data_IF_638347907534
#
_entry.id   IF_638347907534
#
_cell.length_a   1.000
_cell.length_b   1.000
_cell.length_c   1.000
_cell.angle_alpha   90.00
_cell.angle_beta   90.00
_cell.angle_gamma   90.00
#
_symmetry.space_group_name_H-M   'P 1'
#
loop_
_entity.id
_entity.type
_entity.pdbx_description
1 polymer ?
#
# COMPACT_ATOMS: atom_id res chain seq x y z
N UNK A 1 9.99 -20.61 9.23
CA UNK A 1 9.59 -20.35 9.60
C UNK A 1 8.48 -21.51 8.27
N UNK A 2 7.48 -22.36 8.70
CA UNK A 2 6.94 -23.00 7.29
C UNK A 2 6.90 -22.60 6.56
N UNK A 3 6.77 -23.08 5.22
CA UNK A 3 6.91 -22.71 3.61
C UNK A 3 8.01 -21.53 3.64
N UNK A 4 8.44 -20.74 4.47
CA UNK A 4 9.85 -19.69 3.83
C UNK A 4 10.87 -20.41 3.04
N UNK A 5 11.20 -21.73 3.65
CA UNK A 5 12.58 -22.24 3.20
C UNK A 5 12.10 -22.87 1.88
N UNK A 6 11.19 -23.62 2.18
CA UNK A 6 10.38 -24.40 0.62
C UNK A 6 9.99 -23.63 -0.21
N UNK A 7 9.66 -22.61 -0.21
CA UNK A 7 9.20 -21.14 -1.10
C UNK A 7 10.44 -20.32 -1.59
N UNK A 8 11.25 -20.46 -0.78
CA UNK A 8 12.53 -19.22 -1.32
C UNK A 8 13.81 -20.41 -1.59
N UNK A 9 13.47 -21.71 -2.21
CA UNK A 9 14.39 -21.84 -2.56
C UNK A 9 14.98 -21.78 -4.17
N UNK A 10 15.92 -21.55 -4.16
CA UNK A 10 16.80 -21.07 -5.59
C UNK A 10 16.81 -21.96 -6.94
N UNK A 11 17.02 -23.43 -6.53
CA UNK A 11 16.98 -24.31 -7.77
C UNK A 11 15.70 -24.46 -7.84
N UNK A 12 14.22 -24.47 -6.97
CA UNK A 12 13.13 -24.25 -7.57
C UNK A 12 12.99 -23.52 -8.48
N UNK A 13 13.01 -21.99 -8.13
CA UNK A 13 13.08 -20.92 -8.83
C UNK A 13 13.98 -20.97 -10.18
N UNK A 14 15.46 -21.07 -10.71
CA UNK A 14 15.85 -21.79 -11.54
C UNK A 14 15.07 -22.68 -12.31
N UNK A 15 14.57 -23.87 -12.12
CA UNK A 15 13.56 -24.73 -12.62
C UNK A 15 12.35 -24.32 -13.25
N UNK A 16 11.40 -23.58 -12.81
CA UNK A 16 10.88 -22.86 -13.02
C UNK A 16 11.10 -21.75 -14.21
N UNK A 17 12.15 -20.83 -13.91
CA UNK A 17 12.00 -20.12 -15.54
C UNK A 17 12.85 -21.38 -16.50
N UNK A 18 13.35 -22.35 -15.92
CA UNK A 18 13.76 -22.94 -17.26
C UNK A 18 12.45 -23.73 -17.91
N UNK A 19 11.62 -23.75 -17.88
CA UNK A 19 10.44 -24.55 -17.80
C UNK A 19 9.62 -23.56 -18.61
N UNK A 20 9.39 -22.03 -17.80
CA UNK A 20 8.79 -21.13 -18.69
C UNK A 20 9.59 -20.50 -20.10
N UNK A 21 11.00 -20.81 -20.07
CA UNK A 21 11.74 -20.22 -21.49
C UNK A 21 11.36 -21.50 -22.18
N UNK A 22 11.40 -22.86 -21.60
CA UNK A 22 10.87 -24.18 -22.91
C UNK A 22 9.75 -23.84 -23.43
N UNK A 23 8.48 -23.29 -22.58
CA UNK A 23 7.15 -23.15 -22.85
C UNK A 23 6.67 -21.90 -23.73
N UNK A 24 7.66 -21.02 -23.71
CA UNK A 24 7.21 -19.47 -24.44
C UNK A 24 7.38 -19.91 -25.83
N UNK A 25 6.30 -19.49 -27.05
CA UNK A 25 6.26 -19.25 -28.34
C UNK A 25 7.42 -18.35 -28.48
N UNK A 26 8.60 -17.88 -29.37
CA UNK A 26 9.10 -16.80 -29.57
C UNK A 26 9.13 -16.08 -30.49
N UNK A 27 8.00 -16.67 -31.57
CA UNK A 27 7.07 -15.73 -32.27
C UNK A 27 6.05 -14.52 -31.46
N UNK A 28 5.99 -14.88 -30.37
CA UNK A 28 5.12 -14.14 -29.32
C UNK A 28 5.71 -13.13 -28.02
N UNK A 29 4.82 -12.22 -27.85
CA UNK A 29 4.92 -10.99 -27.11
C UNK A 29 3.68 -11.63 -25.76
N UNK A 30 4.37 -11.26 -24.48
CA UNK A 30 3.56 -11.80 -23.15
C UNK A 30 4.11 -10.64 -22.19
N UNK A 31 2.84 -10.39 -21.90
CA UNK A 31 2.40 -9.41 -21.08
C UNK A 31 1.92 -9.68 -19.58
N UNK A 32 2.10 -9.61 -18.69
CA UNK A 32 1.55 -10.11 -17.69
C UNK A 32 1.45 -9.02 -16.55
N UNK A 33 0.26 -8.72 -16.06
CA UNK A 33 0.11 -7.34 -15.20
C UNK A 33 0.31 -8.17 -13.88
N UNK A 34 0.32 -7.88 -12.62
CA UNK A 34 0.28 -7.81 -11.24
C UNK A 34 -0.13 -6.58 -10.45
N UNK A 35 -0.99 -6.80 -9.68
CA UNK A 35 -1.46 -5.49 -9.07
C UNK A 35 -1.23 -5.76 -7.50
N UNK A 36 -0.26 -6.14 -6.91
CA UNK A 36 0.27 -6.16 -5.58
C UNK A 36 1.64 -5.66 -5.57
N UNK A 37 1.29 -4.48 -4.62
CA UNK A 37 2.97 -4.03 -4.24
C UNK A 37 3.72 -4.81 -2.98
N UNK A 38 3.14 -5.85 -2.77
CA UNK A 38 4.09 -7.42 -2.34
C UNK A 38 4.84 -8.00 -3.30
N UNK A 39 3.86 -7.91 -4.62
CA UNK A 39 4.08 -8.37 -5.60
C UNK A 39 5.74 -7.47 -6.12
N UNK A 40 5.04 -6.80 -6.83
CA UNK A 40 6.18 -5.71 -6.98
C UNK A 40 7.57 -5.71 -5.99
N UNK A 41 7.26 -5.82 -5.19
CA UNK A 41 8.25 -5.75 -3.90
C UNK A 41 9.54 -7.09 -3.93
N UNK A 42 8.64 -7.99 -4.35
CA UNK A 42 8.96 -9.57 -4.38
C UNK A 42 9.63 -9.67 -5.43
N UNK A 43 9.39 -9.44 -7.14
CA UNK A 43 9.77 -9.46 -8.34
C UNK A 43 11.23 -8.45 -8.68
N UNK A 44 10.95 -7.04 -7.90
CA UNK A 44 12.02 -6.23 -8.10
C UNK A 44 13.31 -6.76 -6.83
N UNK A 45 12.86 -7.41 -5.71
CA UNK A 45 13.95 -7.52 -4.76
C UNK A 45 14.85 -8.96 -5.39
N UNK A 46 13.93 -9.77 -5.85
CA UNK A 46 14.36 -10.88 -6.08
C UNK A 46 15.10 -11.05 -7.38
N UNK A 47 15.05 -9.76 -8.47
CA UNK A 47 15.21 -10.24 -9.86
C UNK A 47 14.76 -11.08 -10.58
N UNK A 48 13.33 -11.37 -10.62
CA UNK A 48 12.47 -12.23 -10.85
C UNK A 48 12.50 -12.32 -12.70
N UNK A 49 12.18 -10.65 -13.03
CA UNK A 49 12.42 -10.37 -14.33
C UNK A 49 13.40 -10.13 -15.01
N UNK A 50 14.36 -10.30 -14.42
CA UNK A 50 15.84 -10.79 -15.01
C UNK A 50 16.40 -12.02 -15.11
N UNK A 51 15.27 -13.44 -14.77
CA UNK A 51 15.19 -14.68 -14.75
C UNK A 51 14.21 -15.53 -16.02
N UNK A 52 13.59 -14.40 -16.44
CA UNK A 52 12.11 -14.18 -17.72
C UNK A 52 12.90 -14.24 -18.81
N UNK A 53 12.57 -14.77 -20.49
CA UNK A 53 12.87 -14.47 -21.37
C UNK A 53 12.32 -13.30 -21.78
N UNK A 54 13.05 -12.72 -22.53
CA UNK A 54 12.73 -11.16 -23.14
C UNK A 54 11.34 -11.00 -23.59
N UNK A 55 10.99 -11.98 -24.26
CA UNK A 55 9.60 -11.67 -24.86
C UNK A 55 8.03 -12.28 -23.63
N UNK A 56 8.93 -12.25 -22.64
CA UNK A 56 8.06 -12.21 -21.56
C UNK A 56 7.87 -10.81 -20.50
N UNK A 57 7.12 -9.75 -20.20
CA UNK A 57 6.84 -8.52 -19.96
C UNK A 57 6.13 -8.89 -18.24
N UNK A 58 6.85 -8.23 -17.56
CA UNK A 58 6.26 -8.01 -16.03
C UNK A 58 5.56 -6.64 -16.51
N UNK A 59 4.66 -6.38 -15.63
CA UNK A 59 3.88 -4.97 -15.47
C UNK A 59 3.10 -4.80 -14.44
N UNK A 60 3.72 -3.44 -13.75
CA UNK A 60 3.32 -3.25 -12.07
C UNK A 60 1.89 -2.57 -12.65
N UNK A 61 1.12 -3.24 -11.93
CA UNK A 61 -0.49 -2.43 -11.89
C UNK A 61 -0.61 -0.98 -10.79
N UNK A 62 -1.95 -0.90 -10.63
CA UNK A 62 -1.94 -0.02 -9.67
C UNK A 62 -2.20 -0.70 -8.16
N UNK A 63 -1.36 -1.75 -7.99
CA UNK A 63 -1.63 -2.56 -6.61
C UNK A 63 -0.71 -1.52 -5.48
N UNK A 64 -1.06 -0.52 -4.92
CA UNK A 64 -0.62 0.55 -3.99
C UNK A 64 -1.94 1.95 -4.09
N UNK A 65 -2.47 1.31 -2.52
CA UNK A 65 -4.03 2.20 -2.30
C UNK A 65 -3.67 3.50 -1.78
N UNK A 66 -2.33 3.60 -1.52
CA UNK A 66 -1.77 5.05 -0.98
C UNK A 66 -1.77 5.53 -2.71
N UNK A 67 -1.29 5.15 -3.28
CA UNK A 67 -0.16 5.80 -4.85
C UNK A 67 -1.71 5.86 -5.32
N UNK A 68 -2.71 5.41 -5.51
CA UNK A 68 -4.38 5.34 -6.25
C UNK A 68 -4.98 6.74 -5.41
N UNK A 69 -4.93 6.98 -4.74
CA UNK A 69 -5.63 7.79 -3.29
C UNK A 69 -5.69 9.40 -4.15
N UNK A 70 -6.99 9.78 -4.65
CA UNK A 70 -7.61 11.00 -5.20
C UNK A 70 -6.90 12.08 -4.33
N UNK A 71 -6.23 13.14 -4.88
CA UNK A 71 -5.66 14.16 -4.01
C UNK A 71 -6.68 14.81 -3.62
N UNK A 72 -8.10 14.85 -4.12
CA UNK A 72 -8.88 15.35 -3.31
C UNK A 72 -9.32 14.87 -1.35
N UNK A 73 -9.25 13.63 -1.55
CA UNK A 73 -9.45 12.88 -0.26
C UNK A 73 -8.18 12.92 0.60
N UNK A 74 -7.20 14.23 0.53
CA UNK A 74 -6.79 13.68 1.46
C UNK A 74 -6.37 15.54 2.07
N UNK A 75 -6.85 16.15 0.64
CA UNK A 75 -7.38 17.57 1.16
C UNK A 75 -8.73 17.69 1.96
N UNK A 76 -9.89 16.73 1.35
CA UNK A 76 -10.82 16.87 2.88
C UNK A 76 -10.44 16.54 4.13
N UNK A 77 -9.20 15.17 4.05
CA UNK A 77 -8.67 14.78 5.25
C UNK A 77 -8.00 16.14 6.07
N UNK A 78 -7.67 16.94 5.45
CA UNK A 78 -7.37 18.06 6.01
C UNK A 78 -7.43 19.32 6.51
N UNK A 79 -9.02 19.36 5.68
CA UNK A 79 -9.65 20.14 6.25
C UNK A 79 -10.70 19.52 7.40
N UNK A 80 -11.02 18.34 7.46
CA UNK A 80 -11.71 17.51 8.93
C UNK A 80 -10.62 18.04 10.04
N UNK A 81 -9.48 17.50 9.54
CA UNK A 81 -8.14 17.85 10.64
C UNK A 81 -8.18 19.09 11.03
N UNK A 82 -8.66 20.23 10.27
CA UNK A 82 -8.29 21.55 10.80
C UNK A 82 -9.49 22.22 12.11
N UNK A 83 -10.59 21.10 12.18
CA UNK A 83 -11.04 21.59 13.59
C UNK A 83 -10.30 21.06 14.44
N UNK A 84 -10.73 22.10 15.63
CA UNK A 84 -9.70 21.46 16.71
C UNK A 84 -10.09 20.27 17.32
N UNK A 85 -11.05 20.13 17.30
CA UNK A 85 -11.79 19.28 18.44
C UNK A 85 -11.70 17.86 17.43
N UNK A 86 -11.12 17.68 16.71
CA UNK A 86 -10.87 16.60 15.84
C UNK A 86 -9.73 16.00 15.96
N UNK A 87 -9.40 14.72 16.10
CA UNK A 87 -8.31 14.35 16.15
C UNK A 87 -8.29 12.98 14.76
N UNK A 88 -7.49 13.13 13.93
CA UNK A 88 -7.79 12.35 12.25
C UNK A 88 -6.29 11.54 12.87
N UNK A 89 -6.84 10.26 12.50
CA UNK A 89 -6.06 8.69 12.57
C UNK A 89 -5.99 9.04 11.32
N UNK A 90 -4.81 8.08 10.60
CA UNK A 90 -4.13 7.55 9.56
C UNK A 90 -3.17 6.09 9.56
N UNK A 91 -2.47 5.74 8.39
CA UNK A 91 -1.52 4.94 8.36
C UNK A 91 -0.55 5.85 8.45
N UNK A 92 0.62 5.50 7.89
CA UNK A 92 2.04 6.14 8.51
C UNK A 92 2.77 6.53 7.03
N UNK A 93 1.97 5.80 5.36
CA UNK A 93 2.48 5.94 4.63
C UNK A 93 1.88 7.50 3.66
N UNK A 94 0.53 7.53 4.41
CA UNK A 94 -0.24 8.79 3.55
C UNK A 94 -0.13 10.18 4.62
N UNK A 95 0.87 10.30 5.31
CA UNK A 95 1.90 11.48 6.05
C UNK A 95 2.10 11.96 5.26
N UNK A 96 2.90 11.44 4.15
CA UNK A 96 4.02 12.35 3.40
C UNK A 96 2.92 12.22 1.92
N UNK A 97 1.90 11.76 1.69
CA UNK A 97 1.45 12.11 0.47
C UNK A 97 1.18 13.69 0.07
N UNK A 98 1.77 14.26 -1.31
CA UNK A 98 1.57 15.60 -1.68
C UNK A 98 -0.42 15.97 -1.85
N UNK A 99 -0.76 16.94 -1.01
CA UNK A 99 -1.92 17.01 -1.66
C UNK A 99 -2.29 18.64 -2.23
N UNK A 100 -3.09 19.63 -2.23
CA UNK A 100 -3.47 20.54 -3.53
C UNK A 100 -2.59 21.60 -2.44
N UNK A 101 -1.95 22.20 -3.55
CA UNK A 101 -0.86 23.40 -3.34
C UNK A 101 0.60 23.33 -1.98
N UNK A 102 0.63 22.03 -2.06
CA UNK A 102 1.78 21.21 -1.86
C UNK A 102 1.48 20.83 -0.23
N UNK A 103 0.52 21.03 0.07
CA UNK A 103 -0.21 20.46 1.21
C UNK A 103 0.03 18.95 1.33
N UNK A 104 0.20 18.59 2.69
CA UNK A 104 0.04 17.48 3.13
C UNK A 104 -0.27 16.86 4.82
N UNK A 105 -0.47 15.58 5.14
CA UNK A 105 -1.07 15.61 6.83
C UNK A 105 0.25 15.84 7.65
N UNK A 106 1.10 15.53 7.14
CA UNK A 106 2.61 15.85 7.91
C UNK A 106 2.60 17.48 8.02
N UNK A 107 2.35 18.40 6.79
CA UNK A 107 2.51 19.89 6.94
C UNK A 107 1.26 20.00 7.89
N UNK A 108 -0.16 19.94 7.68
CA UNK A 108 -1.29 19.76 8.56
C UNK A 108 -0.46 19.80 10.09
N UNK A 109 -0.11 18.59 10.29
CA UNK A 109 0.21 18.46 11.78
C UNK A 109 0.87 19.11 12.62
N UNK A 110 1.87 19.63 11.50
CA UNK A 110 3.32 20.44 11.83
C UNK A 110 2.37 21.62 12.10
N UNK A 111 1.51 22.22 11.59
CA UNK A 111 0.45 23.87 11.60
C UNK A 111 -0.33 23.25 13.02
N UNK A 112 -0.08 22.80 13.94
CA UNK A 112 -0.98 22.00 14.89
C UNK A 112 -2.51 21.15 14.39
N UNK A 113 -2.73 20.99 13.82
CA UNK A 113 -4.17 19.38 13.73
C UNK A 113 -3.36 18.31 14.31
N UNK A 114 -4.56 18.01 14.82
CA UNK A 114 -4.10 16.63 15.48
C UNK A 114 -3.98 15.31 14.71
N UNK A 115 -3.14 14.97 14.00
CA UNK A 115 -2.97 14.27 13.02
C UNK A 115 -2.21 12.35 13.85
N UNK A 116 -2.70 11.71 14.00
CA UNK A 116 -2.26 10.38 14.45
C UNK A 116 -1.91 9.53 13.97
N UNK A 117 -0.71 8.89 14.03
CA UNK A 117 -0.46 7.61 12.86
C UNK A 117 -1.11 6.46 13.84
N UNK A 118 -1.57 5.78 13.38
CA UNK A 118 -1.59 4.38 14.02
C UNK A 118 -1.50 3.01 13.28
N UNK A 119 -1.40 1.86 13.50
CA UNK A 119 -0.98 0.99 12.76
C UNK A 119 -2.47 -0.15 12.54
N UNK A 120 -3.57 -0.09 13.24
CA UNK A 120 -4.95 -0.85 13.12
C UNK A 120 -5.76 -0.03 13.30
N UNK A 121 -7.07 -0.07 12.83
CA UNK A 121 -8.32 0.04 13.20
C UNK A 121 -8.39 0.63 14.62
N UNK A 122 -8.26 -0.42 15.42
CA UNK A 122 -8.32 -0.27 16.69
C UNK A 122 -7.40 0.45 17.26
N UNK A 123 -6.52 1.12 16.67
CA UNK A 123 -5.72 1.80 17.52
C UNK A 123 -6.55 3.10 17.86
N UNK A 124 -7.17 3.93 16.84
CA UNK A 124 -8.11 5.05 16.73
C UNK A 124 -9.52 4.26 17.26
N UNK A 125 -9.96 3.60 17.56
CA UNK A 125 -11.09 3.17 18.52
C UNK A 125 -10.51 3.28 20.13
N UNK A 126 -9.30 2.60 19.98
CA UNK A 126 -8.75 3.18 21.59
C UNK A 126 -8.95 4.33 21.90
N UNK A 127 -8.65 5.10 21.24
CA UNK A 127 -7.85 6.82 20.79
C UNK A 127 -9.35 7.34 21.30
N UNK A 128 -10.34 6.97 20.72
CA UNK A 128 -11.99 7.22 20.56
C UNK A 128 -12.26 7.56 22.06
N UNK A 129 -11.96 5.95 22.58
CA UNK A 129 -12.43 5.50 24.39
C UNK A 129 -11.83 6.21 25.12
N UNK A 130 -10.57 6.69 25.20
CA UNK A 130 -9.37 7.71 25.59
C UNK A 130 -9.61 9.25 25.77
N UNK A 131 -10.51 9.57 24.80
CA UNK A 131 -10.72 11.19 24.62
C UNK A 131 -12.16 11.50 24.56
N UNK A 132 -13.18 10.89 25.18
CA UNK A 132 -14.42 10.73 24.96
C UNK A 132 -15.04 12.44 24.20
N UNK A 133 -14.25 13.40 24.90
CA UNK A 133 -14.52 15.08 24.47
C UNK A 133 -14.24 15.32 22.60
N UNK A 134 -13.31 14.15 22.39
CA UNK A 134 -12.68 14.80 20.73
C UNK A 134 -14.02 13.89 19.68
N UNK A 135 -13.57 14.11 18.65
CA UNK A 135 -14.53 13.67 17.20
C UNK A 135 -13.02 12.94 17.04
N UNK A 136 -12.89 11.49 16.63
CA UNK A 136 -11.81 10.58 16.03
C UNK A 136 -12.52 10.00 14.59
N UNK A 137 -11.66 10.62 13.87
CA UNK A 137 -12.05 10.39 12.51
C UNK A 137 -10.72 9.45 11.98
N UNK A 138 -11.19 8.34 11.45
CA UNK A 138 -10.10 7.43 10.93
C UNK A 138 -9.93 7.54 9.47
N UNK A 139 -8.99 8.23 8.61
CA UNK A 139 -9.08 8.46 7.33
C UNK A 139 -8.47 6.62 6.95
N UNK A 140 -10.10 5.69 6.35
CA UNK A 140 -9.80 4.54 5.94
C UNK A 140 -9.36 4.73 4.68
N UNK A 141 -8.33 3.69 4.01
CA UNK A 141 -7.72 3.66 2.71
C UNK A 141 -7.35 2.34 2.76
N UNK A 142 -7.03 1.58 1.40
CA UNK A 142 -6.66 0.19 1.24
C UNK A 142 -7.64 -0.34 0.31
N UNK A 143 -6.99 -1.56 0.04
CA UNK A 143 -7.95 -2.80 -1.02
C UNK A 143 -8.44 -3.46 -0.03
N UNK A 144 -9.20 -4.45 -1.01
CA UNK A 144 -10.04 -5.62 0.20
C UNK A 144 -9.23 -6.43 0.95
N UNK A 145 -8.27 -6.17 1.43
CA UNK A 145 -7.30 -6.79 2.25
C UNK A 145 -7.33 -5.91 3.84
N UNK A 146 -7.70 -4.58 3.62
CA UNK A 146 -7.88 -3.43 4.14
C UNK A 146 -9.30 -2.72 5.23
N UNK A 147 -10.10 -3.42 4.11
CA UNK A 147 -11.37 -3.20 4.09
C UNK A 147 -12.00 -3.94 5.18
N UNK A 148 -11.72 -5.28 5.41
CA UNK A 148 -12.54 -5.81 6.59
C UNK A 148 -11.87 -5.32 8.02
N UNK A 149 -10.96 -5.35 8.22
CA UNK A 149 -10.53 -4.31 9.56
C UNK A 149 -11.55 -3.22 9.85
N UNK A 150 -11.37 -2.60 8.83
CA UNK A 150 -12.29 -1.15 9.30
C UNK A 150 -13.60 -1.83 9.54
N UNK A 151 -14.09 -2.55 8.94
CA UNK A 151 -15.77 -3.07 9.08
C UNK A 151 -16.30 -3.62 10.51
N UNK A 152 -14.90 -4.60 11.33
CA UNK A 152 -15.08 -4.75 12.07
C UNK A 152 -15.47 -3.79 13.42
#
# INVERSE_FOLDING_TARGET
MKYVDEYRDPELAKGVAATIAAEVDSGRSYRFMEFCGGHTHAISRYGVEDMLPKNVAMIHGPGCPVCVLPVGRIDEAIEVASNPRVTLCTYADLMRVPASRGASLLKARAGGADIRMVYSTLDALRIAEAEPEREVVFLAIGFETTTPPTAL
#
